data_IF_346720348392
#
_entry.id   IF_346720348392
#
_cell.length_a   1.000
_cell.length_b   1.000
_cell.length_c   1.000
_cell.angle_alpha   90.00
_cell.angle_beta   90.00
_cell.angle_gamma   90.00
#
_symmetry.space_group_name_H-M   'P 1'
#
loop_
_entity.id
_entity.type
_entity.pdbx_description
1 polymer ?
#
# COMPACT_ATOMS: atom_id res chain seq x y z
N UNK A 1 -15.19 17.62 4.18
CA UNK A 1 -14.27 17.31 3.43
C UNK A 1 -15.05 17.05 2.08
N UNK A 2 -14.52 17.23 0.97
CA UNK A 2 -15.28 16.59 -0.33
C UNK A 2 -14.89 15.14 -0.70
N UNK A 3 -15.81 14.89 -1.00
CA UNK A 3 -15.71 12.99 -1.44
C UNK A 3 -14.35 12.57 -2.35
N UNK A 4 -13.68 13.43 -3.17
CA UNK A 4 -12.63 13.34 -4.21
C UNK A 4 -11.49 13.62 -3.22
N UNK A 5 -11.52 14.45 -2.47
CA UNK A 5 -10.51 15.17 -1.51
C UNK A 5 -10.29 14.33 -0.64
N UNK A 6 -11.04 13.43 0.40
CA UNK A 6 -10.60 12.50 1.28
C UNK A 6 -9.93 11.39 0.45
N UNK A 7 -10.46 10.98 -0.91
CA UNK A 7 -9.74 9.94 -1.50
C UNK A 7 -8.33 10.42 -1.55
N UNK A 8 -8.42 10.94 -2.49
CA UNK A 8 -6.92 11.93 -3.22
C UNK A 8 -5.92 11.37 -1.13
N UNK A 9 -6.64 12.17 -0.34
CA UNK A 9 -5.30 12.51 0.74
C UNK A 9 -5.26 10.85 1.15
N UNK A 10 -6.02 9.90 1.12
CA UNK A 10 -5.82 8.71 1.80
C UNK A 10 -5.27 7.68 0.50
N UNK A 11 -5.43 8.00 0.06
CA UNK A 11 -4.51 7.29 -1.13
C UNK A 11 -3.57 7.82 -1.43
N UNK A 12 -2.94 8.74 -1.49
CA UNK A 12 -1.56 9.42 -1.44
C UNK A 12 -0.94 8.54 0.00
N UNK A 13 -2.06 8.88 1.29
CA UNK A 13 -1.30 8.15 2.52
C UNK A 13 -0.84 7.00 2.25
N UNK A 14 -1.40 6.40 1.25
CA UNK A 14 -1.40 4.93 1.40
C UNK A 14 0.11 4.28 0.41
N UNK A 15 -0.08 5.45 -0.57
CA UNK A 15 1.28 5.07 -0.98
C UNK A 15 2.39 4.93 -0.62
N UNK A 16 2.30 6.16 0.54
CA UNK A 16 3.55 6.54 1.06
C UNK A 16 3.63 5.29 2.04
N UNK A 17 2.70 5.19 3.03
CA UNK A 17 2.98 3.49 4.05
C UNK A 17 3.37 2.55 2.87
N UNK A 18 2.72 2.34 1.58
CA UNK A 18 3.46 1.30 0.55
C UNK A 18 4.73 1.13 0.74
N UNK A 19 5.01 2.10 0.06
CA UNK A 19 6.40 2.76 -0.19
C UNK A 19 7.49 1.97 1.20
N UNK A 20 6.95 2.88 2.60
CA UNK A 20 7.93 2.40 3.67
C UNK A 20 7.47 0.52 3.83
N UNK A 21 6.27 0.44 3.67
CA UNK A 21 6.07 -1.47 3.91
C UNK A 21 6.84 -2.13 3.02
N UNK A 22 7.52 -1.78 1.19
CA UNK A 22 7.73 -2.15 0.61
C UNK A 22 9.58 -1.94 0.86
N UNK A 23 9.95 -1.10 1.43
CA UNK A 23 11.20 -0.83 1.65
C UNK A 23 11.69 -1.50 2.80
N UNK A 24 10.87 -1.61 3.73
CA UNK A 24 10.93 -2.77 5.00
C UNK A 24 11.26 -4.33 4.57
N UNK A 25 10.14 -4.56 3.84
CA UNK A 25 10.45 -6.46 2.99
C UNK A 25 11.62 -6.23 1.90
N UNK A 26 12.76 -5.31 1.40
CA UNK A 26 13.49 -5.05 0.40
C UNK A 26 14.80 -5.20 1.56
N UNK A 27 14.59 -4.43 2.66
CA UNK A 27 15.68 -4.88 3.86
C UNK A 27 15.72 -5.94 4.16
N UNK A 28 14.28 -7.14 4.84
CA UNK A 28 14.41 -8.45 4.89
C UNK A 28 15.13 -8.95 4.13
N UNK A 29 14.43 -9.14 2.53
CA UNK A 29 14.79 -10.08 1.91
C UNK A 29 16.43 -9.70 1.45
N UNK A 30 17.17 -9.18 1.56
CA UNK A 30 19.01 -8.58 1.72
C UNK A 30 19.00 -7.27 0.72
N UNK A 31 18.12 -6.91 0.55
CA UNK A 31 18.61 -5.43 0.54
C UNK A 31 18.02 -4.96 -1.83
N UNK A 32 18.24 -3.99 -1.85
CA UNK A 32 17.86 -3.67 -3.61
C UNK A 32 18.67 -4.42 -4.71
N UNK A 33 19.74 -4.89 -4.62
CA UNK A 33 20.06 -5.77 -5.46
C UNK A 33 19.88 -7.26 -5.72
N UNK A 34 19.39 -7.91 -4.19
CA UNK A 34 18.38 -9.26 -4.70
C UNK A 34 17.25 -9.54 -5.82
N UNK A 35 16.68 -8.35 -5.72
CA UNK A 35 15.43 -8.51 -6.74
C UNK A 35 15.29 -7.08 -7.24
N UNK A 36 16.56 -6.65 -8.10
CA UNK A 36 16.24 -5.44 -8.55
C UNK A 36 15.44 -4.80 -9.69
N UNK A 37 15.26 -6.08 -10.23
CA UNK A 37 13.79 -6.18 -11.64
C UNK A 37 12.84 -6.39 -10.90
N UNK A 38 12.60 -7.03 -9.71
CA UNK A 38 10.97 -6.72 -9.31
C UNK A 38 10.65 -5.55 -8.01
N UNK A 39 12.06 -4.81 -8.02
CA UNK A 39 11.86 -3.45 -7.15
C UNK A 39 11.73 -2.44 -8.17
N UNK A 40 11.85 -3.09 -9.81
CA UNK A 40 11.43 -2.02 -10.53
C UNK A 40 10.06 -2.18 -10.93
N UNK A 41 9.35 -3.27 -11.04
CA UNK A 41 8.24 -3.63 -10.90
C UNK A 41 7.28 -2.83 -9.99
N UNK A 42 7.55 -2.77 -8.71
CA UNK A 42 6.94 -1.71 -7.57
C UNK A 42 6.93 -0.39 -7.74
N UNK A 43 8.07 0.41 -8.33
CA UNK A 43 8.04 1.68 -8.83
C UNK A 43 6.99 2.34 -10.07
N UNK A 44 6.46 1.23 -10.95
CA UNK A 44 6.01 0.88 -12.00
C UNK A 44 4.40 1.17 -11.75
N UNK A 45 4.33 0.39 -10.46
CA UNK A 45 2.78 0.25 -10.00
C UNK A 45 2.62 1.74 -8.86
N UNK A 46 3.63 1.79 -8.46
CA UNK A 46 3.42 3.23 -7.06
C UNK A 46 3.68 4.36 -8.26
N UNK A 47 3.66 4.25 -9.64
CA UNK A 47 3.65 5.48 -10.52
C UNK A 47 2.51 5.74 -10.75
N UNK A 48 1.76 4.52 -11.39
CA UNK A 48 0.35 4.36 -12.06
C UNK A 48 -0.15 4.77 -10.84
N UNK A 49 -0.20 4.26 -9.58
CA UNK A 49 -1.00 4.63 -8.28
C UNK A 49 -1.39 6.53 -7.95
N UNK A 50 0.36 6.70 -8.29
CA UNK A 50 0.06 8.61 -8.05
C UNK A 50 -0.49 8.84 -9.28
N UNK A 51 -0.45 8.57 -10.31
CA UNK A 51 -1.06 9.35 -11.69
C UNK A 51 -2.63 9.32 -11.65
N UNK A 52 -2.95 7.65 -11.30
CA UNK A 52 -4.00 8.00 -11.21
C UNK A 52 -4.84 8.32 -9.86
N UNK A 53 -4.35 8.80 -8.68
CA UNK A 53 -4.69 9.47 -7.83
C UNK A 53 -4.36 11.47 -8.10
N UNK A 54 -3.55 11.76 -8.79
CA UNK A 54 -3.54 12.84 -9.19
C UNK A 54 -3.86 13.68 -10.12
N UNK A 55 -3.33 13.00 -11.17
CA UNK A 55 -3.93 13.48 -12.96
C UNK A 55 -5.58 13.15 -13.21
N UNK A 56 -5.82 11.89 -12.84
CA UNK A 56 -6.94 11.26 -12.82
C UNK A 56 -8.29 11.33 -12.12
N UNK A 57 -7.83 12.14 -10.96
CA UNK A 57 -8.68 12.44 -9.67
C UNK A 57 -9.96 12.68 -10.71
N UNK A 58 -10.85 11.94 -9.94
CA UNK A 58 -12.54 12.63 -10.35
C UNK A 58 -12.67 11.63 -11.28
N UNK A 59 -11.90 10.76 -12.35
CA UNK A 59 -12.07 10.00 -13.72
C UNK A 59 -12.67 9.07 -12.97
N UNK A 60 -13.37 8.86 -13.77
CA UNK A 60 -13.69 6.73 -13.99
C UNK A 60 -12.61 6.11 -14.11
N UNK A 61 -11.49 6.34 -14.93
CA UNK A 61 -10.38 5.89 -14.88
C UNK A 61 -9.47 6.14 -13.56
N UNK A 62 -9.34 6.91 -12.82
CA UNK A 62 -8.59 7.11 -11.56
C UNK A 62 -9.41 6.67 -10.46
N UNK A 63 -10.72 6.67 -10.40
CA UNK A 63 -11.40 5.62 -9.29
C UNK A 63 -10.93 3.60 -9.59
N UNK A 64 -10.96 3.60 -10.29
CA UNK A 64 -10.40 1.92 -11.32
C UNK A 64 -8.73 1.95 -10.44
N UNK A 65 -7.87 2.87 -10.59
CA UNK A 65 -6.61 2.55 -9.90
C UNK A 65 -6.66 2.74 -8.85
N UNK A 66 -7.27 3.61 -8.07
CA UNK A 66 -7.37 4.67 -6.85
C UNK A 66 -7.83 2.72 -6.36
N UNK A 67 -9.11 2.65 -6.42
CA UNK A 67 -9.62 0.74 -6.43
C UNK A 67 -8.74 -0.11 -6.42
N UNK A 68 -7.86 -0.66 -7.50
CA UNK A 68 -6.69 -1.26 -7.46
C UNK A 68 -5.87 -1.06 -6.18
N UNK A 69 -5.21 -0.49 -6.49
CA UNK A 69 -4.21 0.49 -5.08
C UNK A 69 -4.62 0.30 -4.03
N UNK A 70 -6.12 0.18 -3.47
CA UNK A 70 -6.97 0.41 -2.44
C UNK A 70 -6.75 -1.11 -2.17
N UNK A 71 -7.12 -1.84 -2.31
CA UNK A 71 -6.87 -3.49 -2.64
C UNK A 71 -5.47 -4.01 -2.13
N UNK A 72 -4.53 -3.69 -3.04
CA UNK A 72 -3.09 -3.79 -2.65
C UNK A 72 -2.69 -3.67 -1.22
N UNK A 73 -3.11 -2.23 -0.63
CA UNK A 73 -2.84 -1.83 0.34
C UNK A 73 -3.40 -2.81 1.43
N UNK A 74 -5.11 -2.29 1.29
CA UNK A 74 -5.97 -3.26 2.48
C UNK A 74 -5.78 -4.68 2.26
N UNK A 75 -4.73 -5.46 1.35
CA UNK A 75 -4.57 -7.19 1.13
C UNK A 75 -3.05 -7.42 1.81
N UNK A 76 -2.33 -6.39 1.96
CA UNK A 76 -0.81 -6.46 2.48
C UNK A 76 -0.65 -7.54 4.09
N UNK A 77 -1.89 -6.47 4.63
CA UNK A 77 -1.69 -7.26 6.01
C UNK A 77 -2.21 -8.60 6.42
N UNK A 78 -2.93 -9.12 5.21
CA UNK A 78 -3.73 -10.14 5.02
C UNK A 78 -2.78 -11.31 4.45
N UNK A 79 -2.22 -11.24 3.64
CA UNK A 79 -0.41 -11.52 3.00
C UNK A 79 0.28 -11.68 3.59
N UNK A 80 0.35 -11.46 4.73
CA UNK A 80 1.86 -11.14 5.74
C UNK A 80 1.31 -12.01 7.13
N UNK A 81 0.09 -12.15 6.94
CA UNK A 81 -0.74 -13.13 8.07
C UNK A 81 -0.70 -14.69 7.65
N UNK A 82 -1.26 -14.37 6.53
CA UNK A 82 -1.44 -15.69 5.36
C UNK A 82 0.19 -16.72 5.38
N UNK A 83 0.87 -15.93 4.80
CA UNK A 83 1.81 -16.11 4.25
C UNK A 83 3.34 -16.19 5.66
N UNK A 84 2.88 -16.14 6.56
CA UNK A 84 3.59 -16.29 7.60
C UNK A 84 5.60 -15.56 7.64
N UNK A 85 5.27 -14.49 6.44
CA UNK A 85 6.40 -13.63 6.04
C UNK A 85 6.97 -12.83 7.26
N UNK A 86 5.81 -12.47 8.21
CA UNK A 86 6.98 -11.38 9.08
C UNK A 86 6.41 -11.40 10.70
N UNK A 87 5.77 -12.65 11.24
CA UNK A 87 5.90 -12.68 12.44
C UNK A 87 5.99 -14.02 12.92
N UNK A 88 6.59 -14.95 12.70
CA UNK A 88 7.27 -15.88 12.69
C UNK A 88 7.64 -15.97 14.26
N UNK A 89 6.97 -16.90 15.56
CA UNK A 89 7.21 -17.21 16.38
C UNK A 89 8.49 -17.52 17.05
N UNK A 90 9.52 -16.11 16.70
CA UNK A 90 10.84 -16.37 17.12
C UNK A 90 11.24 -15.43 17.72
N UNK A 91 12.37 -15.59 18.77
CA UNK A 91 12.60 -14.35 20.00
C UNK A 91 13.80 -13.18 19.36
N UNK A 92 14.14 -13.76 18.06
CA UNK A 92 14.86 -12.92 16.95
C UNK A 92 14.11 -11.81 16.35
N UNK A 93 13.21 -12.23 16.12
CA UNK A 93 11.98 -11.06 15.65
C UNK A 93 11.82 -9.50 16.51
N UNK A 94 12.11 -9.67 17.69
CA UNK A 94 12.22 -8.63 18.67
C UNK A 94 13.54 -7.80 18.64
N UNK A 95 14.42 -8.17 17.54
CA UNK A 95 16.04 -7.57 17.55
C UNK A 95 15.72 -6.48 16.25
N UNK A 96 14.85 -6.88 15.29
CA UNK A 96 15.07 -6.45 14.00
C UNK A 96 13.78 -4.79 14.10
N UNK A 97 13.01 -4.37 15.09
CA UNK A 97 12.48 -3.41 14.19
C UNK A 97 10.82 -3.69 13.59
N UNK A 98 10.33 -4.55 14.14
CA UNK A 98 9.56 -5.03 13.89
C UNK A 98 7.98 -4.06 13.99
N UNK A 99 7.95 -3.64 15.07
CA UNK A 99 6.81 -2.36 15.42
C UNK A 99 6.65 -0.94 14.37
N UNK A 100 7.75 -0.61 13.24
CA UNK A 100 7.60 0.12 12.34
C UNK A 100 7.02 -0.81 11.34
N UNK A 101 7.40 -2.07 10.98
CA UNK A 101 6.63 -2.85 10.08
C UNK A 101 5.29 -2.91 10.06
N UNK A 102 4.41 -3.72 11.60
CA UNK A 102 3.27 -3.93 11.99
C UNK A 102 2.52 -2.09 11.95
N UNK A 103 3.07 -1.34 12.67
CA UNK A 103 2.18 -0.42 12.38
C UNK A 103 2.28 -0.04 10.82
N UNK A 104 2.82 -0.08 10.78
CA UNK A 104 3.17 0.09 8.88
C UNK A 104 2.08 -0.64 8.56
N UNK A 105 1.90 -1.70 8.05
CA UNK A 105 0.55 -2.74 7.87
C UNK A 105 -0.63 -2.29 8.13
N UNK A 106 -0.98 -2.35 9.65
CA UNK A 106 -2.28 -1.46 10.07
C UNK A 106 -2.66 -0.30 9.33
N UNK A 107 -1.58 0.61 9.38
CA UNK A 107 -1.90 2.01 8.85
C UNK A 107 -2.42 1.92 7.51
N UNK A 108 -1.55 1.31 6.59
CA UNK A 108 -1.77 0.97 5.14
C UNK A 108 -3.35 0.05 4.79
N UNK A 109 -3.53 -0.99 6.10
CA UNK A 109 -4.93 -1.62 5.48
C UNK A 109 -5.88 -0.78 6.04
N UNK A 110 -5.63 0.58 6.98
CA UNK A 110 -7.00 1.59 7.42
C UNK A 110 -6.87 1.89 6.32
N UNK A 111 -5.61 2.51 5.91
CA UNK A 111 -5.98 3.86 4.55
C UNK A 111 -6.27 3.02 3.43
N UNK A 112 -5.95 2.12 3.23
CA UNK A 112 -6.57 0.79 2.09
C UNK A 112 -7.82 0.64 2.16
N UNK A 113 -8.03 0.42 3.59
CA UNK A 113 -9.92 0.27 3.41
C UNK A 113 -11.14 1.23 3.10
N UNK A 114 -10.59 2.80 3.45
CA UNK A 114 -10.63 3.52 3.53
C UNK A 114 -11.28 4.05 2.47
N UNK A 115 -9.59 4.40 1.22
CA UNK A 115 -9.65 4.48 -0.23
C UNK A 115 -10.84 3.37 -0.61
N UNK A 116 -10.51 2.46 -0.40
CA UNK A 116 -11.64 1.68 -1.13
C UNK A 116 -12.94 1.84 -1.20
N UNK A 117 -13.44 2.17 0.00
CA UNK A 117 -15.17 2.46 -0.10
C UNK A 117 -15.04 4.06 -0.85
N UNK A 118 -14.02 4.56 -0.65
CA UNK A 118 -14.40 6.16 -1.63
C UNK A 118 -14.35 5.87 -3.18
N UNK A 119 -13.51 5.42 -3.42
CA UNK A 119 -13.52 4.59 -4.96
C UNK A 119 -14.55 4.12 -5.36
N UNK A 120 -15.26 3.04 -4.57
CA UNK A 120 -16.34 2.49 -5.62
C UNK A 120 -17.84 3.12 -5.27
N UNK A 121 -17.78 4.15 -4.41
CA UNK A 121 -18.50 5.01 -4.71
C UNK A 121 -18.28 5.75 -5.31
N UNK A 122 -17.25 6.41 -5.99
CA UNK A 122 -17.01 7.52 -7.24
C UNK A 122 -17.25 6.81 -8.34
N UNK A 123 -17.12 5.70 -8.29
CA UNK A 123 -17.52 4.81 -9.69
C UNK A 123 -18.89 4.69 -9.54
N UNK A 124 -19.93 4.63 -9.02
CA UNK A 124 -21.39 4.83 -8.97
C UNK A 124 -22.33 6.57 -9.25
N UNK A 125 -21.28 6.76 -9.27
CA UNK A 125 -21.70 8.65 -9.55
C UNK A 125 -21.68 8.92 -11.28
#
# INVERSE_FOLDING_TARGET
>A
MKHNVMLTIASLLSIVLMTFHFTDDVLREGGMAVRGAWNLIAVLILLVWLYGTLVLAERRSGYIIMLIGSLLGSGMPVLHMILARTVVTNEVARTRGDYFFVWTLLALGVTGLFSFILSARGLRT
#
